data_IF_723102721131
#
_entry.id   IF_723102721131
#
_cell.length_a   1.000
_cell.length_b   1.000
_cell.length_c   1.000
_cell.angle_alpha   90.00
_cell.angle_beta   90.00
_cell.angle_gamma   90.00
#
_symmetry.space_group_name_H-M   'P 1'
#
loop_
_entity.id
_entity.type
_entity.pdbx_description
1 polymer ?
#
# COMPACT_ATOMS: atom_id res chain seq x y z
N UNK A 1 8.36 2.99 -7.81
CA UNK A 1 9.65 2.44 -8.25
C UNK A 1 10.79 3.34 -7.43
N UNK A 2 10.85 4.92 -7.13
CA UNK A 2 11.40 5.92 -6.55
C UNK A 2 11.93 5.54 -4.89
N UNK A 3 10.53 5.40 -4.78
CA UNK A 3 10.42 4.55 -2.89
C UNK A 3 11.66 3.70 -2.94
N UNK A 4 11.39 2.24 -3.66
CA UNK A 4 11.61 0.89 -3.52
C UNK A 4 13.18 1.09 -3.86
N UNK A 5 13.23 1.55 -5.21
CA UNK A 5 15.22 2.05 -5.54
C UNK A 5 16.06 2.83 -4.20
N UNK A 6 15.66 3.46 -3.44
CA UNK A 6 15.74 4.20 -2.63
C UNK A 6 16.34 3.40 -1.30
N UNK A 7 14.99 2.12 -0.70
CA UNK A 7 15.23 1.88 0.29
C UNK A 7 15.96 -0.04 0.01
N UNK A 8 15.62 0.13 -0.88
CA UNK A 8 15.99 -2.12 -1.42
C UNK A 8 17.10 -1.93 -2.75
N UNK A 9 17.75 -0.80 -3.08
CA UNK A 9 18.26 -0.41 -4.19
C UNK A 9 18.04 -1.11 -5.80
N UNK A 10 18.96 -0.41 -6.98
CA UNK A 10 18.20 -0.63 -8.14
C UNK A 10 17.89 -2.03 -8.51
N UNK A 11 18.63 -2.84 -7.66
CA UNK A 11 19.29 -4.15 -8.50
C UNK A 11 17.72 -5.43 -7.23
N UNK A 12 17.15 -5.08 -6.67
CA UNK A 12 16.10 -5.40 -6.12
C UNK A 12 14.60 -5.17 -6.01
N UNK A 13 14.60 -3.52 -6.70
CA UNK A 13 13.87 -2.88 -6.55
C UNK A 13 12.84 -3.55 -7.20
N UNK A 14 12.72 -4.24 -8.36
CA UNK A 14 11.65 -4.59 -9.72
C UNK A 14 11.00 -5.64 -8.68
N UNK A 15 11.45 -6.77 -8.06
CA UNK A 15 10.85 -7.59 -7.91
C UNK A 15 10.43 -7.31 -6.53
N UNK A 16 10.93 -6.63 -5.83
CA UNK A 16 10.45 -5.94 -4.51
C UNK A 16 9.05 -5.31 -4.86
N UNK A 17 9.14 -4.46 -5.90
CA UNK A 17 7.96 -3.35 -6.48
C UNK A 17 6.85 -4.31 -6.92
N UNK A 18 6.64 -5.73 -7.58
CA UNK A 18 5.88 -6.50 -7.94
C UNK A 18 5.19 -7.71 -6.75
N UNK A 19 5.70 -8.32 -5.74
CA UNK A 19 5.33 -8.20 -4.37
C UNK A 19 4.29 -7.49 -4.33
N UNK A 20 4.89 -6.11 -3.93
CA UNK A 20 3.86 -5.31 -3.20
C UNK A 20 3.00 -5.04 -3.83
N UNK A 21 3.07 -4.90 -5.38
CA UNK A 21 1.59 -4.49 -6.53
C UNK A 21 0.74 -5.96 -6.34
N UNK A 22 1.49 -7.34 -5.97
CA UNK A 22 0.90 -8.43 -6.03
C UNK A 22 -0.23 -8.55 -4.51
N UNK A 23 0.51 -7.90 -3.72
CA UNK A 23 -0.38 -7.34 -2.35
C UNK A 23 -1.57 -6.53 -2.50
N UNK A 24 -1.44 -5.63 -3.21
CA UNK A 24 -1.89 -4.68 -3.32
C UNK A 24 -3.38 -5.00 -3.96
N UNK A 25 -3.02 -5.96 -4.72
CA UNK A 25 -4.36 -6.20 -5.54
C UNK A 25 -4.97 -7.57 -5.03
N UNK A 26 -4.13 -8.05 -4.43
CA UNK A 26 -4.97 -9.28 -2.61
C UNK A 26 -5.65 -8.39 -1.87
N UNK A 27 -5.26 -7.15 -1.29
CA UNK A 27 -5.74 -6.59 -0.50
C UNK A 27 -7.43 -5.86 -1.30
N UNK A 28 -6.54 -5.49 -2.57
CA UNK A 28 -8.04 -4.83 -3.48
C UNK A 28 -9.67 -5.89 -2.95
N UNK A 29 -8.95 -7.31 -3.68
CA UNK A 29 -9.90 -7.99 -3.37
C UNK A 29 -10.74 -7.97 -2.47
N UNK A 30 -9.97 -8.47 -1.24
CA UNK A 30 -10.50 -8.62 -0.31
C UNK A 30 -11.15 -7.36 0.61
N UNK A 31 -10.94 -6.11 0.27
CA UNK A 31 -11.57 -4.75 0.32
C UNK A 31 -13.12 -4.61 -0.26
N UNK A 32 -12.93 -5.14 -1.94
CA UNK A 32 -13.83 -5.20 -2.57
C UNK A 32 -15.29 -6.28 -2.02
N UNK A 33 -14.64 -7.46 -1.77
CA UNK A 33 -15.63 -8.27 -1.10
C UNK A 33 -16.11 -8.03 0.30
N UNK A 34 -15.12 -7.35 1.09
CA UNK A 34 -15.78 -7.21 2.66
C UNK A 34 -17.11 -6.13 2.13
N UNK A 35 -16.47 -4.83 1.34
CA UNK A 35 -17.57 -3.95 1.35
C UNK A 35 -18.95 -4.03 1.10
N UNK A 36 -18.52 -5.19 -0.23
CA UNK A 36 -19.83 -6.28 -0.68
C UNK A 36 -20.91 -6.66 0.25
N UNK A 37 -19.75 -7.33 1.57
CA UNK A 37 -20.65 -8.38 2.70
C UNK A 37 -21.13 -7.17 3.25
N UNK A 38 -20.62 -5.99 3.89
CA UNK A 38 -21.20 -5.35 4.47
C UNK A 38 -22.01 -4.34 4.37
N UNK A 39 -22.27 -3.94 2.99
CA UNK A 39 -23.40 -3.29 1.94
C UNK A 39 -24.53 -4.57 2.29
N UNK A 40 -24.47 -5.97 1.98
CA UNK A 40 -25.49 -6.73 1.94
C UNK A 40 -26.11 -6.67 3.56
N UNK A 41 -24.67 -6.94 4.64
CA UNK A 41 -25.61 -7.15 5.77
C UNK A 41 -26.53 -5.40 6.24
N UNK A 42 -25.76 -4.34 6.38
CA UNK A 42 -26.08 -3.05 6.50
C UNK A 42 -27.25 -2.14 5.90
N UNK A 43 -27.08 -2.80 4.54
CA UNK A 43 -27.64 -1.96 3.28
C UNK A 43 -27.46 -0.46 3.02
N UNK A 44 -26.20 -0.39 3.31
CA UNK A 44 -25.20 0.81 2.97
C UNK A 44 -24.05 1.01 2.88
N UNK A 45 -23.09 2.20 2.28
CA UNK A 45 -21.85 1.73 2.68
C UNK A 45 -21.27 2.55 3.02
N UNK A 46 -21.93 3.19 4.01
CA UNK A 46 -21.18 4.28 5.23
C UNK A 46 -20.06 3.31 5.84
N UNK A 47 -20.74 2.03 6.63
CA UNK A 47 -19.56 1.49 7.27
C UNK A 47 -18.24 1.48 6.09
N UNK A 48 -18.45 0.69 5.30
CA UNK A 48 -17.44 0.43 4.48
C UNK A 48 -16.50 1.44 3.88
N UNK A 49 -16.84 2.41 3.68
CA UNK A 49 -16.45 3.91 3.73
C UNK A 49 -15.52 4.32 4.76
N UNK A 50 -15.96 3.93 5.76
CA UNK A 50 -15.66 4.90 7.08
C UNK A 50 -13.92 3.97 7.42
N UNK A 51 -14.56 2.54 7.30
CA UNK A 51 -13.52 1.97 7.61
C UNK A 51 -12.16 1.64 6.65
N UNK A 52 -12.77 2.22 4.88
CA UNK A 52 -11.50 2.39 3.82
C UNK A 52 -10.97 3.75 4.26
N UNK A 53 -11.57 4.53 4.68
CA UNK A 53 -10.67 5.95 5.08
C UNK A 53 -9.88 5.92 6.11
N UNK A 54 -10.58 5.19 7.32
CA UNK A 54 -9.37 4.77 8.65
C UNK A 54 -7.96 3.52 7.95
N UNK A 55 -8.12 2.92 7.40
CA UNK A 55 -7.13 2.32 6.56
C UNK A 55 -5.77 3.29 5.75
N UNK A 56 -6.64 4.08 5.26
CA UNK A 56 -6.10 4.97 4.37
C UNK A 56 -5.23 5.67 5.50
N UNK A 57 -5.57 6.34 6.85
CA UNK A 57 -4.90 7.39 7.59
C UNK A 57 -3.99 6.54 8.05
N UNK A 58 -4.00 5.44 8.37
CA UNK A 58 -3.13 4.18 9.18
C UNK A 58 -2.05 3.96 8.16
N UNK A 59 -2.09 4.05 6.62
CA UNK A 59 -1.46 3.35 5.35
C UNK A 59 -0.46 4.87 5.31
N UNK A 60 -1.18 6.35 5.23
CA UNK A 60 -0.15 7.36 5.34
C UNK A 60 0.56 7.58 6.56
N UNK A 61 0.48 7.33 8.31
CA UNK A 61 1.29 7.37 8.96
C UNK A 61 2.20 6.33 8.87
N UNK A 62 2.10 5.55 8.53
CA UNK A 62 3.03 4.19 7.84
C UNK A 62 4.43 4.86 6.99
N UNK A 63 3.28 5.12 5.81
CA UNK A 63 4.48 6.10 4.73
C UNK A 63 5.29 6.72 5.13
N UNK A 64 4.86 7.99 6.47
CA UNK A 64 5.57 8.96 7.41
C UNK A 64 7.02 8.12 7.81
N UNK A 65 6.60 6.93 8.41
CA UNK A 65 8.07 6.41 9.00
C UNK A 65 8.81 5.72 8.30
N UNK A 66 9.01 5.73 6.81
CA UNK A 66 9.60 5.19 6.39
C UNK A 66 11.55 6.16 5.54
N UNK A 67 12.16 5.81 6.28
CA UNK A 67 13.48 6.09 5.93
C UNK A 67 13.63 5.97 5.10
N UNK A 68 14.36 6.61 4.04
CA UNK A 68 14.89 6.82 2.28
C UNK A 68 16.28 7.13 2.55
N UNK A 69 17.01 6.20 2.43
CA UNK A 69 18.48 6.19 2.43
C UNK A 69 18.82 7.03 1.16
N UNK A 70 19.73 8.11 0.63
CA UNK A 70 19.55 8.75 -0.46
C UNK A 70 20.61 8.13 -1.01
N UNK A 71 20.97 7.47 -1.68
CA UNK A 71 21.70 6.78 -2.68
C UNK A 71 22.85 7.59 -2.93
N UNK A 72 24.01 8.39 -2.31
CA UNK A 72 25.00 8.80 -2.51
C UNK A 72 25.49 8.15 -4.13
N UNK A 73 25.70 9.12 -5.17
CA UNK A 73 26.35 9.27 -6.33
C UNK A 73 27.65 8.58 -5.89
N UNK A 74 27.94 6.97 -6.90
CA UNK A 74 28.75 6.82 -7.01
C UNK A 74 29.79 7.64 -7.72
N UNK A 75 31.17 7.91 -7.33
CA UNK A 75 32.22 8.80 -7.80
C UNK A 75 32.22 8.31 -9.00
N UNK A 76 32.75 8.68 -10.56
CA UNK A 76 32.95 7.89 -11.60
C UNK A 76 34.18 8.24 -11.72
#
# INVERSE_FOLDING_TARGET
>A
MKLTTGVFGSEQAPVVFGWIVAGHQLGAAFAALGAGMLRNSLGSYTAATMISGALCLVAAALVLRIRIERQRPVPV
#
